data_IF_887744357443
#
_entry.id   IF_887744357443
#
_cell.length_a   1.000
_cell.length_b   1.000
_cell.length_c   1.000
_cell.angle_alpha   90.00
_cell.angle_beta   90.00
_cell.angle_gamma   90.00
#
_symmetry.space_group_name_H-M   'P 1'
#
loop_
_entity.id
_entity.type
_entity.pdbx_description
1 polymer ?
#
# COMPACT_ATOMS: atom_id res chain seq x y z
N UNK A 1 -12.21 -2.62 -5.04
CA UNK A 1 -11.10 -2.21 -6.33
C UNK A 1 -11.54 -1.13 -7.49
N UNK A 2 -11.25 0.12 -7.82
CA UNK A 2 -11.69 0.98 -8.42
C UNK A 2 -12.44 0.26 -9.73
N UNK A 3 -13.54 1.08 -10.20
CA UNK A 3 -13.77 1.00 -11.76
C UNK A 3 -12.83 1.02 -12.96
N UNK A 4 -12.07 -0.20 -12.53
CA UNK A 4 -11.13 -0.78 -13.61
C UNK A 4 -11.71 -2.38 -13.57
N UNK A 5 -13.01 -2.68 -14.14
CA UNK A 5 -13.45 -4.30 -14.56
C UNK A 5 -12.19 -4.56 -14.44
N UNK A 6 -11.84 -5.59 -13.73
CA UNK A 6 -10.44 -6.45 -13.80
C UNK A 6 -9.98 -6.88 -15.23
N UNK A 7 -9.14 -6.00 -15.77
CA UNK A 7 -9.41 -5.87 -17.13
C UNK A 7 -8.21 -7.42 -17.21
N UNK A 8 -9.00 -8.06 -17.97
CA UNK A 8 -8.22 -9.60 -17.97
C UNK A 8 -7.06 -9.71 -18.65
N UNK A 9 -6.28 -8.18 -19.07
CA UNK A 9 -5.26 -8.49 -19.96
C UNK A 9 -3.90 -8.03 -19.00
N UNK A 10 -4.39 -7.16 -17.65
CA UNK A 10 -3.70 -6.77 -16.80
C UNK A 10 -2.75 -8.17 -15.94
N UNK A 11 -3.48 -9.01 -15.80
CA UNK A 11 -3.56 -10.10 -14.83
C UNK A 11 -3.01 -11.48 -15.92
N UNK A 12 -2.91 -11.20 -16.94
CA UNK A 12 -2.19 -12.12 -17.76
C UNK A 12 -0.66 -12.00 -18.63
N UNK A 13 -0.31 -10.65 -18.31
CA UNK A 13 0.94 -10.03 -18.18
C UNK A 13 2.14 -9.91 -17.30
N UNK A 14 2.00 -11.12 -16.19
CA UNK A 14 2.67 -11.34 -14.85
C UNK A 14 4.65 -11.66 -15.33
N UNK A 15 4.53 -11.55 -16.55
CA UNK A 15 6.03 -11.79 -17.04
C UNK A 15 6.41 -11.05 -18.26
N UNK A 16 7.70 -10.28 -16.95
CA UNK A 16 8.14 -9.24 -17.68
C UNK A 16 7.90 -7.60 -18.21
N UNK A 17 8.30 -6.67 -17.37
CA UNK A 17 8.46 -5.24 -17.43
C UNK A 17 9.33 -5.11 -18.60
N UNK A 18 8.81 -4.19 -19.75
CA UNK A 18 9.23 -4.30 -20.66
C UNK A 18 10.52 -3.78 -21.05
N UNK A 19 11.56 -4.15 -21.52
CA UNK A 19 13.22 -3.76 -21.77
C UNK A 19 12.82 -2.75 -22.91
N UNK A 20 13.03 -1.54 -22.47
CA UNK A 20 13.51 -1.09 -24.16
C UNK A 20 12.42 0.11 -24.16
N UNK A 21 13.07 1.34 -24.33
CA UNK A 21 13.21 2.38 -25.00
C UNK A 21 11.69 2.46 -25.76
N UNK A 22 10.45 3.08 -25.47
CA UNK A 22 9.50 3.29 -26.20
C UNK A 22 8.48 3.56 -25.60
N UNK A 23 7.74 4.60 -25.04
CA UNK A 23 6.74 5.42 -24.56
C UNK A 23 7.12 6.45 -23.00
N UNK A 24 7.92 7.83 -23.89
CA UNK A 24 7.62 8.37 -23.04
C UNK A 24 6.44 9.70 -22.79
N UNK A 25 5.75 9.15 -22.02
CA UNK A 25 4.63 9.45 -21.44
C UNK A 25 4.44 9.89 -19.63
N UNK A 26 4.57 11.15 -19.24
CA UNK A 26 4.10 11.74 -18.52
C UNK A 26 4.75 11.35 -17.02
N UNK A 27 5.87 10.37 -16.84
CA UNK A 27 6.68 9.75 -15.64
C UNK A 27 8.18 10.42 -16.03
N UNK A 28 8.05 11.55 -15.89
CA UNK A 28 9.67 11.99 -16.00
C UNK A 28 10.88 12.20 -15.00
N UNK A 29 10.25 11.29 -13.83
CA UNK A 29 11.32 11.25 -12.52
C UNK A 29 11.85 10.13 -12.84
N UNK A 30 13.57 9.84 -12.48
CA UNK A 30 14.24 8.66 -12.38
C UNK A 30 13.32 7.72 -11.82
N UNK A 31 12.28 6.58 -12.13
CA UNK A 31 12.25 5.54 -11.19
C UNK A 31 12.96 4.71 -10.22
N UNK A 32 14.13 4.67 -9.65
CA UNK A 32 15.08 4.48 -9.14
C UNK A 32 15.02 5.32 -8.09
N UNK A 33 14.72 7.03 -8.02
CA UNK A 33 14.85 7.89 -7.19
C UNK A 33 14.56 6.95 -6.03
N UNK A 34 14.61 7.28 -4.63
CA UNK A 34 14.21 6.68 -3.62
C UNK A 34 12.75 6.82 -2.88
N UNK A 35 11.99 6.25 -3.39
CA UNK A 35 10.47 6.07 -2.70
C UNK A 35 10.01 6.86 -1.12
N UNK A 36 9.91 8.29 -1.26
CA UNK A 36 9.60 8.59 -0.15
C UNK A 36 7.96 8.55 0.22
N UNK A 37 7.66 9.05 1.39
CA UNK A 37 5.87 8.90 1.54
C UNK A 37 5.20 10.03 0.63
N UNK A 38 5.97 11.61 0.65
CA UNK A 38 5.75 12.39 -0.57
C UNK A 38 5.55 11.86 -1.83
N UNK A 39 6.99 11.74 -1.87
CA UNK A 39 6.57 10.68 -3.79
C UNK A 39 5.77 9.92 -3.90
N UNK A 40 5.39 9.05 -3.17
CA UNK A 40 4.06 8.05 -2.87
C UNK A 40 3.11 8.62 -3.07
N UNK A 41 2.55 9.49 -1.92
CA UNK A 41 1.25 10.46 -2.38
C UNK A 41 1.09 11.05 -3.89
N UNK A 42 2.35 11.62 -3.95
CA UNK A 42 2.12 12.32 -5.47
C UNK A 42 2.17 11.70 -6.63
N UNK A 43 2.70 10.25 -6.48
CA UNK A 43 2.92 9.20 -7.62
C UNK A 43 1.18 8.53 -7.42
N UNK A 44 0.53 8.61 -6.72
CA UNK A 44 -0.75 7.63 -6.41
C UNK A 44 -1.54 9.02 -6.98
N UNK A 45 -1.65 10.06 -6.71
CA UNK A 45 -2.48 11.17 -6.74
C UNK A 45 -2.34 11.20 -8.64
N UNK A 46 -1.09 11.21 -9.18
CA UNK A 46 -0.88 11.29 -10.85
C UNK A 46 -1.42 9.71 -11.57
N UNK A 47 -1.45 9.24 -10.80
CA UNK A 47 -1.77 7.70 -11.86
C UNK A 47 -3.32 8.05 -11.48
N UNK A 48 -3.98 8.43 -10.26
CA UNK A 48 -5.42 8.66 -10.17
C UNK A 48 -5.76 9.54 -11.62
N UNK A 49 -4.91 10.22 -11.51
CA UNK A 49 -5.64 11.76 -12.39
C UNK A 49 -5.39 11.67 -14.11
N UNK A 50 -4.53 10.31 -14.11
CA UNK A 50 -4.04 9.91 -15.41
C UNK A 50 -4.58 8.81 -16.10
N UNK A 51 -4.74 7.90 -15.25
CA UNK A 51 -5.37 6.55 -15.87
C UNK A 51 -6.49 6.30 -14.81
N UNK A 52 -6.98 6.64 -13.58
CA UNK A 52 -8.61 6.76 -12.95
C UNK A 52 -9.25 7.42 -13.45
N UNK A 53 -10.67 7.50 -13.05
CA UNK A 53 -11.72 8.57 -13.65
C UNK A 53 -11.50 9.68 -12.80
N UNK A 54 -11.45 9.08 -11.15
CA UNK A 54 -11.36 9.89 -9.94
C UNK A 54 -11.06 8.94 -9.01
N UNK A 55 -10.33 9.94 -7.80
CA UNK A 55 -10.85 9.68 -6.73
C UNK A 55 -12.45 8.65 -6.23
N UNK A 56 -12.62 7.40 -5.55
CA UNK A 56 -13.50 7.29 -5.01
C UNK A 56 -13.75 7.97 -3.79
N UNK A 57 -15.12 7.71 -3.53
CA UNK A 57 -15.54 8.59 -1.73
C UNK A 57 -14.72 7.73 -0.40
N UNK A 58 -14.80 8.39 0.22
CA UNK A 58 -14.00 8.21 1.56
C UNK A 58 -14.10 6.98 2.01
N UNK A 59 -15.73 7.42 2.21
CA UNK A 59 -16.56 5.84 2.90
C UNK A 59 -16.02 4.30 1.60
N UNK A 60 -16.04 4.75 0.36
CA UNK A 60 -16.17 3.88 -0.52
C UNK A 60 -14.44 2.79 -0.45
N UNK A 61 -13.35 4.20 -0.07
CA UNK A 61 -12.08 3.59 0.00
C UNK A 61 -11.80 2.92 1.40
N UNK A 62 -12.42 3.40 2.60
CA UNK A 62 -12.34 3.07 3.79
C UNK A 62 -12.94 1.71 3.80
N UNK A 63 -14.23 1.15 2.95
CA UNK A 63 -14.40 0.17 3.12
C UNK A 63 -13.51 -0.46 2.17
N UNK A 64 -12.69 -0.31 1.12
CA UNK A 64 -11.55 -0.95 -0.34
C UNK A 64 -10.37 -1.21 1.20
N UNK A 65 -10.25 -0.29 1.82
CA UNK A 65 -9.04 -0.45 2.96
C UNK A 65 -9.57 -1.19 3.69
N UNK A 66 -10.64 -1.73 4.69
CA UNK A 66 -10.84 -2.92 5.03
C UNK A 66 -10.81 -4.20 4.97
N UNK A 67 -11.28 -4.12 3.48
CA UNK A 67 -11.34 -5.25 2.36
C UNK A 67 -9.82 -5.93 2.22
N UNK A 68 -8.47 -4.89 2.00
CA UNK A 68 -7.36 -5.25 1.83
C UNK A 68 -6.49 -5.50 2.91
N UNK A 69 -6.89 -4.86 4.08
CA UNK A 69 -6.22 -5.49 5.44
C UNK A 69 -6.79 -6.74 5.83
N UNK A 70 -7.83 -7.23 5.27
CA UNK A 70 -8.73 -8.49 5.55
C UNK A 70 -8.06 -9.48 4.63
N UNK A 71 -7.38 -9.29 3.63
CA UNK A 71 -6.62 -10.20 2.93
C UNK A 71 -5.18 -10.04 3.36
N UNK A 72 -4.81 -9.21 4.07
CA UNK A 72 -3.52 -8.97 4.85
C UNK A 72 -3.56 -10.04 5.90
N UNK A 73 -4.36 -9.81 6.87
CA UNK A 73 -4.99 -10.66 7.88
C UNK A 73 -4.69 -12.14 7.52
N UNK A 74 -5.59 -12.58 6.37
CA UNK A 74 -5.86 -13.75 5.90
C UNK A 74 -4.51 -14.55 5.82
N UNK A 75 -3.23 -13.74 5.05
CA UNK A 75 -2.26 -14.34 4.66
C UNK A 75 -1.47 -14.29 5.84
N UNK A 76 -1.47 -13.37 7.22
CA UNK A 76 -1.04 -13.41 8.07
C UNK A 76 -1.16 -14.45 9.49
N UNK A 77 -2.71 -15.15 9.24
CA UNK A 77 -2.87 -16.02 9.96
C UNK A 77 -2.91 -17.09 9.99
N UNK A 78 -2.12 -17.56 8.23
CA UNK A 78 -2.47 -18.93 7.82
C UNK A 78 -0.61 -19.01 7.63
N UNK A 79 0.20 -18.24 7.63
CA UNK A 79 1.83 -17.95 7.33
C UNK A 79 2.48 -17.98 8.64
N UNK A 80 1.81 -17.17 9.55
CA UNK A 80 2.40 -17.45 10.89
C UNK A 80 1.33 -17.71 11.70
N UNK A 81 -0.09 -18.21 11.64
CA UNK A 81 -0.90 -18.67 13.00
C UNK A 81 -0.85 -20.37 12.54
N UNK A 82 -2.29 -20.82 13.23
CA UNK A 82 -2.53 -21.99 13.16
C UNK A 82 -3.39 -22.76 11.69
N UNK A 83 -3.60 -21.26 11.14
CA UNK A 83 -4.36 -22.25 9.82
C UNK A 83 -3.54 -22.41 8.70
N UNK A 84 -3.66 -23.46 7.93
CA UNK A 84 -3.14 -23.83 6.79
C UNK A 84 -3.75 -23.47 5.70
N UNK A 85 -2.68 -23.42 4.48
CA UNK A 85 -2.69 -22.81 3.25
C UNK A 85 -3.87 -24.25 2.52
N UNK A 86 -4.69 -23.44 1.35
CA UNK A 86 -5.89 -24.55 0.70
C UNK A 86 -3.90 -24.77 -0.33
N UNK A 87 -3.87 -26.45 -0.77
CA UNK A 87 -2.91 -26.54 -1.96
C UNK A 87 -3.25 -26.02 -2.98
N UNK A 88 -2.36 -25.27 -3.42
CA UNK A 88 -1.83 -24.41 -4.80
C UNK A 88 -2.40 -23.06 -4.72
N UNK A 89 -2.37 -22.58 -3.43
CA UNK A 89 -2.83 -21.06 -3.47
C UNK A 89 -1.19 -20.26 -2.96
N UNK A 90 -0.88 -19.52 -4.24
CA UNK A 90 0.36 -18.48 -4.22
C UNK A 90 -0.05 -17.59 -3.25
N UNK A 91 0.71 -16.96 -2.83
CA UNK A 91 0.62 -15.57 -2.18
C UNK A 91 1.29 -14.97 -1.76
N UNK A 92 1.06 -13.37 -1.92
CA UNK A 92 2.70 -12.91 -1.40
C UNK A 92 1.75 -11.59 -0.67
N UNK A 93 3.09 -11.72 0.58
CA UNK A 93 2.62 -11.23 1.63
C UNK A 93 2.84 -9.17 1.34
N UNK A 94 3.54 -9.37 0.37
CA UNK A 94 4.52 -7.89 0.08
C UNK A 94 3.38 -7.11 -0.82
N UNK A 95 2.44 -8.06 -1.69
CA UNK A 95 1.64 -7.05 -2.58
C UNK A 95 0.51 -7.15 -1.54
N UNK A 96 -0.36 -7.31 -0.84
CA UNK A 96 -1.15 -7.28 0.05
C UNK A 96 -0.77 -6.05 1.03
N UNK A 97 0.22 -5.91 1.76
CA UNK A 97 1.12 -4.81 2.25
C UNK A 97 1.36 -3.45 1.24
N UNK A 98 1.33 -3.86 -0.05
CA UNK A 98 1.30 -2.56 -1.17
C UNK A 98 0.16 -1.93 -1.27
N UNK A 99 -1.09 -3.21 -1.12
CA UNK A 99 -1.94 -2.56 -1.35
C UNK A 99 -3.30 -1.62 -0.43
N UNK A 100 -2.98 -2.35 1.01
CA UNK A 100 -3.09 -1.78 1.95
C UNK A 100 -2.51 -0.30 1.88
N UNK A 101 -1.44 -0.03 1.64
CA UNK A 101 -0.53 1.04 1.57
C UNK A 101 -1.01 2.10 0.68
N UNK A 102 -1.46 1.56 -0.74
CA UNK A 102 -2.34 2.12 -1.98
C UNK A 102 -3.67 2.83 -1.51
N UNK A 103 -4.64 2.21 -0.81
CA UNK A 103 -5.60 2.68 -0.36
C UNK A 103 -5.35 3.56 0.91
N UNK A 104 -4.48 3.43 1.56
CA UNK A 104 -4.14 4.35 2.76
C UNK A 104 -4.14 6.27 2.15
N UNK A 105 -2.81 5.87 1.07
CA UNK A 105 -2.32 6.77 0.53
C UNK A 105 -3.32 7.77 -0.38
N UNK A 106 -4.92 6.96 -0.75
CA UNK A 106 -5.74 7.31 -1.64
C UNK A 106 -6.66 8.30 -0.71
N UNK A 107 -6.91 7.67 0.85
CA UNK A 107 -7.22 8.45 1.82
C UNK A 107 -6.76 9.30 2.43
N UNK A 108 -5.73 9.58 2.03
CA UNK A 108 -4.77 10.55 2.58
C UNK A 108 -5.03 11.80 1.83
N UNK A 109 -4.13 11.65 0.47
CA UNK A 109 -4.90 12.55 -0.62
C UNK A 109 -6.31 13.09 -0.39
N UNK A 110 -7.29 12.48 -0.42
CA UNK A 110 -8.62 12.90 -0.33
C UNK A 110 -8.90 13.68 0.63
N UNK A 111 -8.55 13.51 1.80
CA UNK A 111 -8.76 14.13 3.39
C UNK A 111 -7.52 15.29 3.44
N UNK A 112 -7.01 15.05 2.65
CA UNK A 112 -5.57 16.36 2.72
C UNK A 112 -4.24 16.15 3.96
N UNK A 113 -4.39 15.04 3.99
CA UNK A 113 -3.23 14.56 5.04
C UNK A 113 -2.21 14.35 4.39
N UNK A 114 -0.60 15.05 4.76
CA UNK A 114 -0.07 14.83 4.85
C UNK A 114 0.97 13.12 5.76
N UNK A 115 1.18 12.36 4.94
CA UNK A 115 1.52 10.86 5.80
C UNK A 115 2.72 11.75 6.32
N UNK A 116 3.81 12.17 5.47
CA UNK A 116 5.37 11.90 6.07
C UNK A 116 5.03 12.76 7.32
N UNK A 117 4.39 13.98 7.27
CA UNK A 117 4.36 14.42 8.73
C UNK A 117 3.59 14.00 9.75
N UNK A 118 2.48 13.55 9.21
CA UNK A 118 1.40 12.87 10.29
C UNK A 118 2.41 11.42 10.78
N UNK A 119 3.22 11.04 9.64
CA UNK A 119 3.84 10.07 10.62
C UNK A 119 4.82 9.86 11.51
N UNK A 120 6.30 11.32 11.30
CA UNK A 120 6.79 11.94 12.06
C UNK A 120 6.30 12.17 13.45
N UNK A 121 5.15 12.79 13.47
CA UNK A 121 4.47 13.06 14.73
C UNK A 121 3.78 12.16 15.40
N UNK A 122 3.50 10.89 14.68
CA UNK A 122 3.26 9.75 15.27
C UNK A 122 4.60 9.03 16.11
N UNK A 123 5.95 9.14 15.50
CA UNK A 123 7.17 8.67 15.87
C UNK A 123 7.41 9.42 16.81
N UNK A 124 7.66 10.49 16.92
CA UNK A 124 8.18 11.57 17.98
C UNK A 124 7.10 11.30 19.30
N UNK A 125 5.42 11.03 19.64
CA UNK A 125 4.98 10.93 20.60
C UNK A 125 5.29 9.29 20.99
N UNK A 126 5.37 8.35 20.07
CA UNK A 126 6.20 6.63 20.64
C UNK A 126 7.21 6.68 21.13
N UNK A 127 8.53 7.49 20.43
CA UNK A 127 9.32 7.67 21.08
C UNK A 127 9.24 8.20 22.55
N UNK A 128 8.87 9.53 22.68
CA UNK A 128 8.55 10.13 24.11
C UNK A 128 7.90 9.16 25.21
N UNK A 129 6.65 8.64 24.76
CA UNK A 129 6.06 7.99 25.76
C UNK A 129 6.41 6.38 26.29
N UNK A 130 6.91 6.03 25.20
CA UNK A 130 7.52 4.47 25.09
C UNK A 130 8.91 4.45 25.67
N UNK A 131 9.82 5.46 25.61
CA UNK A 131 11.19 5.27 25.45
C UNK A 131 11.26 4.81 27.18
N UNK A 132 10.74 4.10 27.96
CA UNK A 132 11.20 3.33 29.02
C UNK A 132 9.90 1.86 29.23
N UNK A 133 8.94 1.57 28.61
CA UNK A 133 7.56 1.26 29.26
C UNK A 133 8.17 -0.13 28.53
N UNK A 134 8.87 -0.73 28.01
CA UNK A 134 9.26 -2.18 27.21
C UNK A 134 10.58 -2.62 27.42
N UNK A 135 11.37 -1.45 28.02
CA UNK A 135 12.91 -2.05 28.13
C UNK A 135 12.94 -3.37 29.04
N UNK A 136 12.58 -3.36 29.80
CA UNK A 136 12.51 -4.26 31.18
C UNK A 136 11.66 -5.56 30.62
N UNK A 137 10.39 -5.79 29.73
CA UNK A 137 9.91 -6.59 29.96
C UNK A 137 10.59 -7.93 29.31
N UNK A 138 10.33 -8.80 30.18
CA UNK A 138 10.65 -10.13 29.87
C UNK A 138 10.08 -11.01 28.86
N UNK A 139 9.10 -10.75 28.41
CA UNK A 139 8.37 -11.53 27.46
C UNK A 139 8.70 -10.55 25.74
N UNK A 140 9.20 -9.67 25.83
CA UNK A 140 10.21 -9.13 24.45
C UNK A 140 11.14 -9.49 24.19
N UNK A 141 12.15 -10.25 25.40
CA UNK A 141 13.18 -10.71 25.12
C UNK A 141 13.20 -11.86 24.81
#
# INVERSE_FOLDING_TARGET
MMDIEKDSEYTRNKGSLPTGEGRRGALAEDWRAPLSLSSAQRLVDEWIKTYGVRYFSELTNMACLTEEVGELARIMARTYGDQSFKKGESHDLGDEMADVLWVLLCLANQTNVDLTEAFRKNLEKKTTRDKTRHHNNNKLK
#
